data_IF_299149946231
#
_entry.id   IF_299149946231
#
_cell.length_a   1.000
_cell.length_b   1.000
_cell.length_c   1.000
_cell.angle_alpha   90.00
_cell.angle_beta   90.00
_cell.angle_gamma   90.00
#
_symmetry.space_group_name_H-M   'P 1'
#
loop_
_entity.id
_entity.type
_entity.pdbx_description
1 polymer ?
#
# COMPACT_ATOMS: atom_id res chain seq x y z
N UNK A 1 -14.75 -21.32 -49.22
CA UNK A 1 -15.62 -19.95 -49.70
C UNK A 1 -17.17 -20.81 -49.29
N UNK A 2 -17.36 -19.66 -48.32
CA UNK A 2 -18.84 -19.90 -48.28
C UNK A 2 -19.46 -18.65 -46.99
N UNK A 3 -19.96 -17.80 -47.73
CA UNK A 3 -20.80 -16.34 -47.27
C UNK A 3 -20.70 -16.15 -45.57
N UNK A 4 -20.44 -15.07 -44.98
CA UNK A 4 -20.64 -13.99 -44.55
C UNK A 4 -22.57 -13.93 -44.73
N UNK A 5 -22.43 -13.64 -42.97
CA UNK A 5 -23.88 -12.60 -42.56
C UNK A 5 -23.52 -11.74 -41.97
N UNK A 6 -23.20 -10.28 -42.23
CA UNK A 6 -23.29 -9.29 -41.49
C UNK A 6 -24.81 -8.42 -41.00
N UNK A 7 -24.91 -8.36 -39.80
CA UNK A 7 -26.16 -8.16 -39.27
C UNK A 7 -25.69 -6.23 -38.49
N UNK A 8 -26.28 -5.61 -38.99
CA UNK A 8 -26.19 -3.78 -39.15
C UNK A 8 -27.30 -3.43 -39.06
N UNK A 9 -27.86 -3.01 -37.85
CA UNK A 9 -28.85 -1.91 -37.49
C UNK A 9 -28.78 -1.56 -36.33
N UNK A 10 -28.90 -0.03 -35.62
CA UNK A 10 -29.68 0.70 -35.81
C UNK A 10 -29.26 1.77 -35.52
N UNK A 11 -29.40 3.13 -36.53
CA UNK A 11 -29.05 4.25 -35.98
C UNK A 11 -30.20 5.10 -34.90
N UNK A 12 -29.48 5.92 -34.22
CA UNK A 12 -30.72 6.56 -33.43
C UNK A 12 -29.84 7.68 -32.62
N UNK A 13 -29.67 8.76 -33.40
CA UNK A 13 -29.62 10.41 -32.92
C UNK A 13 -30.69 10.60 -32.36
N UNK A 14 -30.62 11.24 -31.08
CA UNK A 14 -31.75 12.23 -30.79
C UNK A 14 -30.86 12.85 -29.94
N UNK A 15 -30.84 14.65 -30.33
CA UNK A 15 -30.42 15.51 -29.95
C UNK A 15 -31.68 16.39 -29.41
N UNK A 16 -31.31 16.52 -27.96
CA UNK A 16 -32.43 17.93 -27.35
C UNK A 16 -31.68 18.29 -26.13
N UNK A 17 -31.29 19.96 -26.50
CA UNK A 17 -30.95 20.78 -25.82
C UNK A 17 -31.90 21.57 -25.37
N UNK A 18 -32.03 23.15 -24.14
CA UNK A 18 -32.68 23.38 -23.69
C UNK A 18 -32.92 22.95 -22.10
N UNK A 19 -32.83 23.90 -20.82
CA UNK A 19 -33.09 24.93 -20.93
C UNK A 19 -32.20 25.90 -19.85
N UNK A 20 -32.62 27.39 -19.84
CA UNK A 20 -31.72 28.20 -18.89
C UNK A 20 -32.42 28.39 -17.64
N UNK A 21 -31.59 29.06 -16.74
CA UNK A 21 -31.99 30.64 -15.93
C UNK A 21 -32.36 29.30 -14.06
N UNK A 22 -31.51 29.90 -13.10
CA UNK A 22 -32.14 30.74 -12.16
C UNK A 22 -30.88 31.02 -11.22
N UNK A 23 -30.58 32.66 -11.16
CA UNK A 23 -30.17 33.24 -10.25
C UNK A 23 -30.76 33.49 -8.80
N UNK A 24 -30.19 33.12 -7.76
CA UNK A 24 -30.38 33.59 -6.36
C UNK A 24 -29.23 33.83 -5.59
N UNK A 25 -28.57 35.62 -5.96
CA UNK A 25 -27.53 36.06 -4.59
C UNK A 25 -28.44 35.84 -3.29
N UNK A 26 -27.46 35.91 -2.18
CA UNK A 26 -27.83 35.85 -0.62
C UNK A 26 -27.10 36.31 -0.03
N UNK A 27 -27.39 37.55 0.06
CA UNK A 27 -26.28 38.28 1.28
C UNK A 27 -26.76 38.12 2.61
N UNK A 28 -25.80 37.62 3.26
CA UNK A 28 -26.60 37.65 5.24
C UNK A 28 -25.03 37.38 6.26
N UNK A 29 -24.40 38.53 6.48
CA UNK A 29 -23.84 39.02 6.94
C UNK A 29 -23.80 37.99 8.51
N UNK A 30 -23.08 37.93 9.55
CA UNK A 30 -23.22 37.80 10.94
C UNK A 30 -20.97 37.40 11.21
N UNK A 31 -20.66 38.40 11.46
CA UNK A 31 -20.06 39.19 13.05
C UNK A 31 -19.52 38.30 14.13
N UNK A 32 -18.60 39.08 14.75
CA UNK A 32 -17.39 38.77 14.94
C UNK A 32 -18.14 37.41 16.63
N UNK A 33 -16.59 36.84 16.92
CA UNK A 33 -15.84 37.26 18.23
C UNK A 33 -14.36 37.07 18.00
N UNK A 34 -13.63 37.93 19.02
CA UNK A 34 -12.28 37.40 19.20
C UNK A 34 -12.20 36.66 20.07
N UNK A 35 -11.05 35.94 20.18
CA UNK A 35 -10.49 35.99 21.90
C UNK A 35 -9.11 35.58 21.30
N UNK A 36 -8.02 36.83 21.79
CA UNK A 36 -6.82 36.25 21.97
C UNK A 36 -6.42 36.08 23.48
N UNK A 37 -5.70 34.65 23.56
CA UNK A 37 -4.81 34.79 24.70
C UNK A 37 -3.18 33.82 24.38
N UNK A 38 -2.05 35.14 24.96
CA UNK A 38 -1.13 34.78 25.22
C UNK A 38 -0.90 34.58 25.81
N UNK A 39 0.53 33.89 25.54
CA UNK A 39 2.15 33.91 26.64
C UNK A 39 2.22 33.42 27.94
N UNK A 40 2.69 31.83 27.95
CA UNK A 40 4.20 31.31 28.65
C UNK A 40 4.02 31.54 30.29
N UNK A 41 5.61 31.14 30.76
CA UNK A 41 5.99 28.98 30.30
C UNK A 41 5.49 28.57 31.56
N UNK A 42 6.11 27.28 31.77
CA UNK A 42 6.92 26.94 33.01
C UNK A 42 7.65 25.97 32.76
N UNK A 43 9.11 26.14 32.52
CA UNK A 43 10.24 25.40 32.73
C UNK A 43 10.51 24.93 33.67
N UNK A 44 10.75 23.89 34.44
CA UNK A 44 12.03 23.67 35.72
C UNK A 44 11.88 22.18 35.24
N UNK A 45 13.43 22.16 36.02
CA UNK A 45 14.27 21.41 35.79
C UNK A 45 13.90 20.35 37.03
N UNK A 46 14.32 18.91 37.00
CA UNK A 46 14.63 18.11 38.05
C UNK A 46 14.99 17.90 39.46
N UNK A 47 14.40 17.17 39.80
CA UNK A 47 15.45 16.35 40.97
C UNK A 47 14.92 14.83 40.93
N UNK A 48 16.02 14.12 40.86
CA UNK A 48 16.07 12.30 40.89
C UNK A 48 16.01 12.12 42.44
N UNK A 49 15.26 11.25 42.63
CA UNK A 49 15.16 10.65 43.94
C UNK A 49 15.01 8.92 43.78
N UNK A 50 16.35 8.37 44.15
CA UNK A 50 16.44 7.46 44.05
C UNK A 50 15.53 6.64 44.87
N UNK A 51 14.61 5.53 44.17
CA UNK A 51 14.38 4.32 44.42
C UNK A 51 15.32 3.30 45.51
N UNK A 52 15.28 2.95 46.62
CA UNK A 52 16.15 1.84 47.50
C UNK A 52 16.29 0.30 46.88
N UNK A 53 16.87 -0.45 46.99
CA UNK A 53 17.08 -1.91 46.22
C UNK A 53 15.66 -2.64 46.42
N UNK A 54 15.56 -2.86 45.05
CA UNK A 54 14.64 -4.46 45.56
C UNK A 54 15.72 -5.65 44.62
N UNK A 55 15.85 -6.43 45.90
CA UNK A 55 16.75 -7.63 45.67
C UNK A 55 16.43 -7.96 44.20
N UNK A 56 17.49 -8.89 43.77
CA UNK A 56 17.77 -10.01 42.74
C UNK A 56 16.66 -10.52 42.38
N UNK A 57 15.78 -10.79 41.87
CA UNK A 57 15.02 -12.46 41.72
C UNK A 57 15.39 -12.73 40.01
N UNK A 58 16.15 -13.91 40.39
CA UNK A 58 17.04 -14.29 39.44
C UNK A 58 16.11 -15.18 38.07
N UNK A 59 15.52 -14.03 37.35
CA UNK A 59 15.18 -14.80 36.32
C UNK A 59 14.68 -13.35 35.08
N UNK A 60 16.32 -12.62 34.51
CA UNK A 60 16.46 -12.20 33.33
C UNK A 60 16.56 -13.09 32.57
N UNK A 61 15.38 -12.49 31.09
CA UNK A 61 15.23 -13.19 30.07
C UNK A 61 16.74 -13.17 29.39
N UNK A 62 18.23 -13.81 29.09
CA UNK A 62 19.17 -14.08 28.89
C UNK A 62 18.96 -13.65 27.16
N UNK A 63 18.79 -12.24 26.90
CA UNK A 63 19.10 -11.56 25.53
C UNK A 63 19.92 -12.29 24.77
N UNK A 64 21.11 -13.34 24.98
CA UNK A 64 22.04 -13.55 23.83
C UNK A 64 21.37 -14.67 22.81
N UNK A 65 20.12 -14.87 23.00
CA UNK A 65 19.40 -15.79 21.87
C UNK A 65 18.73 -15.09 21.32
N UNK A 66 17.91 -13.59 21.22
CA UNK A 66 17.07 -12.93 20.77
C UNK A 66 17.94 -12.65 19.32
N UNK A 67 17.67 -13.18 17.93
CA UNK A 67 18.46 -12.59 16.76
C UNK A 67 17.76 -11.82 17.01
N UNK A 68 18.93 -10.99 16.20
CA UNK A 68 18.52 -9.07 16.40
C UNK A 68 17.70 -8.88 15.17
N UNK A 69 16.86 -8.24 15.22
CA UNK A 69 15.36 -7.75 14.16
C UNK A 69 16.26 -7.07 13.00
N UNK A 70 17.69 -7.35 12.36
CA UNK A 70 18.73 -7.20 11.79
C UNK A 70 18.20 -5.80 10.46
N UNK A 71 17.38 -5.77 10.11
CA UNK A 71 16.39 -5.23 9.16
C UNK A 71 14.87 -4.25 9.44
N UNK A 72 15.00 -3.32 10.08
CA UNK A 72 13.27 -2.93 10.06
C UNK A 72 13.27 -1.99 9.28
N UNK A 73 11.89 -1.95 8.39
CA UNK A 73 11.05 -1.51 7.39
C UNK A 73 10.06 -1.95 7.68
N UNK A 74 8.87 -0.69 7.18
CA UNK A 74 7.19 -1.11 7.05
C UNK A 74 6.86 -0.69 8.37
N UNK A 75 5.55 -0.51 8.08
CA UNK A 75 4.44 -0.45 8.98
C UNK A 75 4.72 -1.86 10.25
N UNK A 76 4.64 -1.07 11.65
CA UNK A 76 4.63 -1.79 12.86
C UNK A 76 2.80 -2.80 13.01
N UNK A 77 3.20 -4.83 13.16
CA UNK A 77 1.93 -5.27 13.31
C UNK A 77 1.17 -4.38 14.59
N UNK A 78 -0.30 -4.31 14.36
CA UNK A 78 -1.12 -3.27 14.16
C UNK A 78 -1.24 -2.74 14.02
N UNK A 79 -0.57 -1.86 13.16
CA UNK A 79 -1.38 -0.21 13.01
C UNK A 79 -2.02 -0.55 11.70
N UNK A 80 -2.70 0.75 11.70
CA UNK A 80 -3.63 0.56 10.08
C UNK A 80 -3.14 1.59 9.30
N UNK A 81 -3.44 0.97 8.02
CA UNK A 81 -2.70 1.80 7.12
C UNK A 81 -3.68 2.88 6.31
N UNK A 82 -3.00 3.70 6.16
CA UNK A 82 -3.39 4.91 5.62
C UNK A 82 -3.44 5.31 4.25
N UNK A 83 -4.73 5.91 3.70
CA UNK A 83 -4.63 6.18 2.38
C UNK A 83 -3.87 6.85 2.18
N UNK A 84 -3.28 6.42 0.34
CA UNK A 84 -2.23 7.42 -0.14
C UNK A 84 -2.59 6.74 -1.84
N UNK A 85 -2.26 7.73 -2.86
CA UNK A 85 -2.72 7.69 -4.22
C UNK A 85 -1.26 7.02 -4.83
N UNK A 86 -1.38 6.24 -5.72
CA UNK A 86 -0.95 5.85 -6.97
C UNK A 86 -1.58 5.88 -8.25
N UNK A 87 -0.27 5.60 -9.16
CA UNK A 87 -0.84 5.45 -10.89
C UNK A 87 -0.58 3.59 -10.96
N UNK A 88 -1.63 3.68 -11.47
CA UNK A 88 -2.23 2.24 -12.12
C UNK A 88 -1.31 2.13 -13.08
N UNK A 89 -0.43 1.18 -13.62
CA UNK A 89 0.27 1.00 -14.64
C UNK A 89 -0.46 -0.31 -15.44
N UNK A 90 -0.76 -1.21 -15.10
CA UNK A 90 -1.70 -2.65 -15.51
C UNK A 90 -2.68 -2.98 -14.29
N UNK A 91 -3.51 -3.41 -15.02
CA UNK A 91 -4.63 -3.99 -14.49
C UNK A 91 -5.86 -3.06 -15.22
N UNK A 92 -7.36 -3.08 -14.04
CA UNK A 92 -8.63 -2.53 -14.97
C UNK A 92 -8.42 -0.97 -14.55
N UNK A 93 -7.80 -0.61 -14.02
CA UNK A 93 -7.62 0.86 -14.04
C UNK A 93 -6.39 1.81 -14.44
N UNK A 94 -5.48 0.89 -14.85
CA UNK A 94 -4.45 1.40 -16.49
C UNK A 94 -4.67 2.31 -16.56
N UNK A 95 -3.63 3.63 -16.37
CA UNK A 95 -3.55 4.98 -16.66
C UNK A 95 -4.40 6.07 -15.20
N UNK A 96 -5.01 5.33 -14.38
CA UNK A 96 -5.22 6.37 -13.45
C UNK A 96 -5.12 6.15 -12.30
N UNK A 97 -5.29 7.47 -11.41
CA UNK A 97 -4.71 7.71 -10.06
C UNK A 97 -5.87 6.99 -8.87
N UNK A 98 -5.34 6.52 -7.84
CA UNK A 98 -6.57 5.54 -7.19
C UNK A 98 -5.67 5.41 -5.66
N UNK A 99 -7.15 5.05 -4.69
CA UNK A 99 -6.07 5.11 -3.21
C UNK A 99 -6.44 3.66 -3.06
N UNK A 100 -6.02 2.87 -3.37
CA UNK A 100 -5.69 0.99 -3.14
C UNK A 100 -6.82 0.90 -2.06
N UNK A 101 -5.94 1.49 -0.75
CA UNK A 101 -6.89 1.54 0.96
C UNK A 101 -8.06 1.86 1.15
N UNK A 102 -8.48 2.99 -0.15
CA UNK A 102 -9.75 3.17 -0.02
C UNK A 102 -10.98 2.56 -1.23
N UNK A 103 -10.20 1.87 -2.02
CA UNK A 103 -10.51 0.98 -2.90
C UNK A 103 -10.84 -0.28 -2.17
N UNK A 104 -10.01 -1.06 -1.61
CA UNK A 104 -10.68 -2.28 -0.64
C UNK A 104 -10.77 -2.19 0.45
N UNK A 105 -10.82 -0.56 1.42
CA UNK A 105 -11.86 -1.11 2.67
C UNK A 105 -10.71 -2.40 3.22
N UNK A 106 -11.67 -2.84 4.19
CA UNK A 106 -11.07 -3.74 5.33
C UNK A 106 -10.90 -5.14 4.76
N UNK A 107 -10.57 -5.34 3.38
CA UNK A 107 -10.33 -6.84 2.43
C UNK A 107 -9.17 -7.16 3.31
N UNK A 108 -9.05 -8.69 2.78
CA UNK A 108 -7.37 -8.85 3.44
C UNK A 108 -6.44 -8.42 1.95
N UNK A 109 -5.20 -7.84 2.41
CA UNK A 109 -4.36 -7.43 1.16
C UNK A 109 -3.15 -7.53 1.16
N UNK A 110 -2.46 -7.83 0.28
CA UNK A 110 -1.05 -7.89 0.13
C UNK A 110 -0.74 -7.12 -0.50
N UNK A 111 0.05 -5.70 0.29
CA UNK A 111 0.45 -4.37 -0.04
C UNK A 111 2.51 -4.85 -0.40
N UNK A 112 2.96 -4.48 -1.84
CA UNK A 112 3.80 -4.88 -2.25
C UNK A 112 4.95 -3.68 -2.59
N UNK A 113 5.57 -3.37 -1.88
CA UNK A 113 6.81 -1.96 -2.16
C UNK A 113 8.32 -2.24 -2.79
N UNK A 114 8.77 -2.13 -3.68
CA UNK A 114 9.98 -2.46 -4.46
C UNK A 114 10.11 -1.40 -5.34
N UNK A 115 11.86 -1.72 -5.01
CA UNK A 115 12.73 -0.48 -5.77
C UNK A 115 13.02 -1.41 -6.64
N UNK A 116 13.63 -2.56 -6.70
CA UNK A 116 14.22 -3.51 -8.20
C UNK A 116 12.30 -4.56 -8.31
N UNK A 117 12.60 -5.10 -9.61
CA UNK A 117 12.23 -5.93 -10.53
C UNK A 117 12.87 -7.02 -10.82
N UNK A 118 14.24 -7.47 -9.44
CA UNK A 118 14.99 -9.04 -9.92
C UNK A 118 13.83 -10.17 -9.85
N UNK A 119 14.11 -11.18 -10.53
CA UNK A 119 13.98 -12.32 -10.87
C UNK A 119 13.11 -12.81 -9.47
N UNK A 120 13.31 -12.74 -8.29
CA UNK A 120 12.77 -13.42 -6.99
C UNK A 120 12.09 -12.47 -7.02
N UNK A 121 12.10 -11.10 -6.78
CA UNK A 121 10.90 -10.11 -6.99
C UNK A 121 9.37 -10.66 -7.76
N UNK A 122 10.05 -10.74 -9.43
CA UNK A 122 8.82 -11.20 -10.19
C UNK A 122 8.20 -12.27 -9.94
N UNK A 123 8.87 -13.32 -9.53
CA UNK A 123 8.40 -14.42 -8.85
C UNK A 123 7.64 -14.86 -7.42
N UNK A 124 7.65 -13.54 -6.98
CA UNK A 124 7.17 -13.23 -5.39
C UNK A 124 5.48 -12.88 -6.20
N UNK A 125 5.75 -11.60 -6.83
CA UNK A 125 4.44 -11.27 -7.61
C UNK A 125 3.70 -12.50 -8.49
N UNK A 126 4.30 -12.91 -9.02
CA UNK A 126 3.54 -14.33 -10.05
C UNK A 126 2.72 -15.33 -8.97
N UNK A 127 3.29 -15.57 -7.49
CA UNK A 127 2.93 -16.18 -6.32
C UNK A 127 1.86 -15.77 -5.45
N UNK A 128 1.91 -14.11 -5.87
CA UNK A 128 1.03 -13.55 -4.86
C UNK A 128 -0.17 -13.61 -5.97
N UNK A 129 0.03 -13.54 -7.38
CA UNK A 129 -1.35 -13.31 -8.24
C UNK A 129 -1.74 -15.10 -8.05
N UNK A 130 -1.34 -15.43 -8.02
CA UNK A 130 -1.85 -17.26 -8.02
C UNK A 130 -2.90 -17.28 -6.51
N UNK A 131 -2.38 -16.61 -5.51
CA UNK A 131 -2.96 -16.55 -4.13
C UNK A 131 -4.45 -15.66 -4.32
N UNK A 132 -3.91 -14.58 -5.08
CA UNK A 132 -5.10 -13.97 -5.55
C UNK A 132 -6.45 -14.17 -6.36
N UNK A 133 -5.80 -15.11 -7.16
CA UNK A 133 -7.12 -16.02 -8.09
C UNK A 133 -7.47 -17.16 -7.34
N UNK A 134 -6.74 -17.66 -6.81
CA UNK A 134 -7.12 -18.94 -5.67
C UNK A 134 -8.42 -18.11 -4.76
N UNK A 135 -7.94 -16.84 -4.21
CA UNK A 135 -8.73 -16.79 -3.11
C UNK A 135 -10.01 -15.36 -3.08
N UNK A 136 -10.43 -15.66 -4.51
CA UNK A 136 -11.24 -14.54 -5.22
C UNK A 136 -12.40 -14.28 -3.82
N UNK A 137 -13.01 -15.77 -3.35
CA UNK A 137 -14.31 -15.63 -2.57
C UNK A 137 -14.14 -15.04 -0.98
N UNK A 138 -12.83 -15.26 -0.64
CA UNK A 138 -12.34 -14.14 0.60
C UNK A 138 -12.39 -12.51 0.22
N UNK A 139 -12.34 -12.86 -0.86
CA UNK A 139 -11.77 -10.83 -1.75
C UNK A 139 -10.68 -10.57 -1.33
N UNK A 140 -9.70 -11.54 -1.06
CA UNK A 140 -8.15 -11.04 -1.08
C UNK A 140 -7.81 -10.21 -2.52
N UNK A 141 -7.13 -9.31 -2.01
CA UNK A 141 -6.01 -8.01 -2.82
C UNK A 141 -4.97 -7.80 -2.83
N UNK A 142 -4.29 -7.48 -3.85
CA UNK A 142 -3.03 -7.64 -3.74
C UNK A 142 -2.49 -6.32 -5.35
N UNK A 143 -1.49 -5.44 -4.60
CA UNK A 143 -1.16 -4.71 -5.51
C UNK A 143 0.31 -4.42 -4.83
N UNK A 144 1.12 -3.75 -6.45
CA UNK A 144 2.91 -3.63 -5.90
C UNK A 144 2.52 -2.55 -6.58
N UNK A 145 3.40 -1.30 -5.88
CA UNK A 145 4.23 -0.16 -5.57
C UNK A 145 5.51 0.19 -5.92
N UNK A 146 5.75 1.15 -7.27
CA UNK A 146 7.39 0.75 -7.39
C UNK A 146 7.69 2.19 -6.78
N UNK A 147 8.73 2.08 -6.05
CA UNK A 147 9.20 3.56 -5.52
C UNK A 147 10.22 3.80 -6.25
N UNK A 148 10.27 4.82 -6.67
CA UNK A 148 11.46 5.21 -7.93
C UNK A 148 11.72 7.20 -7.76
N UNK A 149 12.59 7.70 -8.28
CA UNK A 149 12.69 8.73 -8.73
C UNK A 149 11.89 9.41 -9.82
N UNK A 150 11.88 8.40 -10.62
CA UNK A 150 11.36 8.57 -12.20
C UNK A 150 10.31 7.95 -12.14
N UNK A 151 9.04 7.81 -11.81
CA UNK A 151 7.94 7.08 -12.77
C UNK A 151 7.45 6.39 -13.38
N UNK A 152 7.46 7.98 -14.29
CA UNK A 152 7.04 7.89 -15.77
C UNK A 152 8.05 6.81 -16.71
N UNK A 153 9.44 6.71 -16.36
CA UNK A 153 10.03 6.05 -17.25
C UNK A 153 10.26 4.16 -16.75
N UNK A 154 9.75 4.40 -15.21
CA UNK A 154 9.54 2.99 -15.22
C UNK A 154 8.61 2.37 -15.46
N UNK A 155 7.29 2.67 -15.80
CA UNK A 155 5.79 2.25 -16.50
C UNK A 155 6.13 1.19 -17.59
N UNK A 156 7.02 1.65 -19.10
CA UNK A 156 6.63 0.72 -20.00
C UNK A 156 7.78 -0.51 -19.60
N UNK A 157 8.35 -1.05 -18.48
CA UNK A 157 9.09 -1.74 -17.99
C UNK A 157 8.21 -2.54 -17.79
N UNK A 158 7.35 -1.99 -16.53
CA UNK A 158 6.29 -2.89 -15.81
C UNK A 158 4.97 -3.62 -16.69
N UNK A 159 4.82 -2.65 -17.61
CA UNK A 159 4.13 -3.34 -18.59
C UNK A 159 4.63 -4.78 -18.56
N UNK A 160 5.95 -4.23 -19.82
CA UNK A 160 6.57 -5.74 -20.23
C UNK A 160 6.48 -6.57 -18.92
N UNK A 161 6.53 -6.50 -18.09
CA UNK A 161 7.07 -7.39 -16.84
C UNK A 161 5.84 -8.32 -16.39
N UNK A 162 4.51 -7.51 -16.40
CA UNK A 162 3.25 -7.87 -16.49
C UNK A 162 2.85 -8.88 -17.50
N UNK A 163 3.00 -8.43 -18.45
CA UNK A 163 3.08 -9.38 -19.95
C UNK A 163 3.95 -10.69 -19.96
N UNK A 164 5.00 -10.46 -19.37
CA UNK A 164 6.13 -11.94 -19.54
C UNK A 164 6.03 -12.81 -18.52
N UNK A 165 5.28 -12.12 -17.22
CA UNK A 165 5.14 -12.84 -16.01
C UNK A 165 3.54 -13.59 -16.29
N UNK A 166 2.99 -12.62 -17.03
CA UNK A 166 1.66 -13.33 -17.43
C UNK A 166 0.68 -12.90 -15.88
N UNK A 167 1.04 -11.27 -14.88
CA UNK A 167 0.19 -11.11 -14.20
C UNK A 167 -0.96 -10.37 -14.57
N UNK A 168 -2.03 -10.51 -13.64
CA UNK A 168 -3.42 -10.72 -13.91
C UNK A 168 -4.55 -10.09 -13.25
N UNK A 169 -4.09 -10.60 -11.81
CA UNK A 169 -4.66 -9.54 -10.89
C UNK A 169 -4.23 -8.72 -10.01
N UNK A 170 -2.88 -8.91 -9.90
CA UNK A 170 -2.06 -7.71 -9.35
C UNK A 170 -1.75 -6.74 -10.07
N UNK A 171 -2.39 -5.65 -10.07
CA UNK A 171 -1.94 -4.46 -10.25
C UNK A 171 -0.81 -3.85 -10.11
N UNK A 172 0.16 -3.51 -10.98
CA UNK A 172 1.48 -3.09 -10.71
C UNK A 172 1.31 -1.26 -10.89
N UNK A 173 1.88 -0.55 -10.02
CA UNK A 173 1.83 0.54 -9.58
C UNK A 173 2.97 1.17 -10.04
N UNK A 174 2.93 2.99 -10.39
CA UNK A 174 4.11 3.76 -9.39
C UNK A 174 3.38 4.97 -8.29
N UNK A 175 4.44 4.74 -7.54
CA UNK A 175 4.48 6.43 -6.46
C UNK A 175 4.84 7.00 -6.98
N UNK A 176 4.78 8.74 -6.48
CA UNK A 176 5.36 9.51 -6.76
C UNK A 176 5.92 9.88 -5.78
N UNK A 177 7.15 9.43 -5.89
CA UNK A 177 8.71 9.70 -5.52
C UNK A 177 9.30 8.01 -4.80
N UNK A 178 10.52 8.42 -4.27
CA UNK A 178 10.85 7.11 -4.09
C UNK A 178 11.33 6.82 -2.63
N UNK A 179 10.83 8.08 -1.66
CA UNK A 179 10.55 7.57 -0.18
C UNK A 179 9.54 6.60 0.09
N UNK A 180 8.86 6.08 -0.69
CA UNK A 180 7.03 5.02 -0.16
C UNK A 180 5.95 6.82 0.72
N UNK A 181 5.00 6.26 0.73
CA UNK A 181 4.48 6.79 0.99
C UNK A 181 4.40 7.09 3.02
N UNK A 182 3.59 8.12 3.09
CA UNK A 182 4.09 8.99 4.19
C UNK A 182 3.20 7.99 5.16
N UNK A 183 3.85 7.44 6.64
CA UNK A 183 3.57 6.62 7.80
C UNK A 183 3.92 5.12 7.34
N UNK A 184 4.15 4.76 6.01
CA UNK A 184 4.27 3.17 6.21
C UNK A 184 5.80 2.62 5.70
N UNK A 185 6.84 4.19 6.59
CA UNK A 185 7.91 3.82 7.41
C UNK A 185 9.07 2.54 6.33
N UNK A 186 8.54 2.53 5.10
CA UNK A 186 9.53 1.80 4.11
C UNK A 186 10.55 2.44 4.11
N UNK A 187 11.81 2.05 4.46
CA UNK A 187 13.05 2.46 3.94
C UNK A 187 13.78 2.68 2.86
N UNK A 188 14.71 3.66 3.09
CA UNK A 188 16.04 3.39 1.44
C UNK A 188 15.91 2.35 1.42
N UNK A 189 16.75 1.12 2.49
CA UNK A 189 17.72 0.03 2.14
C UNK A 189 16.63 -1.10 1.40
N UNK A 190 15.31 -0.88 1.95
CA UNK A 190 14.28 -2.30 1.39
C UNK A 190 14.61 -1.97 -0.02
N UNK A 191 14.63 -3.27 -0.74
CA UNK A 191 14.53 -3.03 -1.77
C UNK A 191 12.87 -3.87 -2.21
N UNK A 192 12.83 -4.72 -1.48
CA UNK A 192 11.20 -5.08 -1.08
C UNK A 192 10.80 -5.15 0.03
N UNK A 193 9.62 -4.59 0.29
CA UNK A 193 8.87 -4.32 1.46
C UNK A 193 7.48 -4.97 1.38
N UNK A 194 6.85 -6.59 1.84
CA UNK A 194 5.69 -6.94 1.84
C UNK A 194 4.84 -6.62 3.49
N UNK A 195 3.89 -5.87 3.71
CA UNK A 195 3.26 -5.82 4.28
C UNK A 195 1.76 -5.96 3.63
N UNK A 196 1.26 -7.48 4.89
CA UNK A 196 -0.18 -8.11 4.58
C UNK A 196 -0.75 -7.50 6.24
N UNK A 197 -2.14 -7.34 5.22
CA UNK A 197 -3.23 -6.41 6.36
C UNK A 197 -4.75 -7.75 6.10
N UNK A 198 -5.39 -6.87 6.85
CA UNK A 198 -6.62 -7.05 7.18
C UNK A 198 -7.69 -6.42 7.99
N UNK A 199 -7.50 -5.14 7.86
CA UNK A 199 -8.41 -3.66 8.80
C UNK A 199 -7.25 -3.10 9.06
N UNK A 200 -6.23 -4.02 9.87
CA UNK A 200 -4.85 -3.87 10.38
C UNK A 200 -3.97 -4.76 9.72
N UNK A 201 -2.45 -4.37 9.96
CA UNK A 201 -0.85 -4.82 9.50
C UNK A 201 -1.39 -6.19 10.54
N UNK A 202 -0.90 -7.47 9.91
CA UNK A 202 -0.61 -8.77 10.38
C UNK A 202 0.49 -9.10 10.29
N UNK A 203 1.17 -8.74 9.06
CA UNK A 203 2.84 -9.52 9.39
C UNK A 203 3.15 -8.17 8.26
N UNK A 204 4.36 -7.88 8.01
CA UNK A 204 5.84 -7.18 7.58
C UNK A 204 6.94 -8.11 7.48
N UNK A 205 7.34 -7.65 6.15
CA UNK A 205 8.52 -8.68 5.91
C UNK A 205 9.41 -7.63 4.88
N UNK A 206 10.32 -7.67 5.07
CA UNK A 206 11.93 -6.73 4.58
C UNK A 206 13.07 -7.29 4.21
N UNK A 207 13.25 -6.78 3.02
CA UNK A 207 14.68 -7.42 2.60
C UNK A 207 15.08 -6.35 1.58
N UNK A 208 16.52 -6.21 1.77
CA UNK A 208 17.53 -5.30 1.79
C UNK A 208 17.94 -6.39 0.01
N UNK A 209 18.62 -5.94 -1.00
CA UNK A 209 18.49 -6.01 -2.54
C UNK A 209 19.50 -7.56 -1.69
N UNK A 210 18.75 -8.43 -3.08
CA UNK A 210 19.62 -9.54 -3.00
C UNK A 210 19.33 -10.20 -1.73
N UNK A 211 18.22 -10.01 -0.96
CA UNK A 211 18.08 -10.81 0.51
C UNK A 211 16.99 -11.55 0.10
N UNK A 212 15.55 -11.28 -0.35
CA UNK A 212 14.56 -12.28 -0.82
C UNK A 212 15.03 -13.57 -1.74
N UNK A 213 14.80 -14.30 -0.85
CA UNK A 213 14.81 -15.82 -1.37
C UNK A 213 14.10 -16.76 -1.25
N UNK A 214 13.72 -17.99 -1.84
CA UNK A 214 12.90 -18.93 -1.96
C UNK A 214 12.08 -18.86 -0.40
N UNK A 215 12.84 -19.19 0.90
CA UNK A 215 12.75 -19.52 1.63
C UNK A 215 11.32 -18.02 1.89
N UNK A 216 12.04 -16.99 1.70
CA UNK A 216 11.73 -15.41 2.07
C UNK A 216 9.82 -15.67 1.31
N UNK A 217 9.84 -15.71 0.07
CA UNK A 217 8.73 -15.93 -0.85
C UNK A 217 7.66 -17.21 -0.35
N UNK A 218 8.08 -18.23 0.46
CA UNK A 218 7.59 -19.22 1.04
C UNK A 218 6.86 -18.56 2.15
N UNK A 219 7.22 -18.00 3.20
CA UNK A 219 6.61 -17.06 4.74
C UNK A 219 5.87 -16.59 3.73
N UNK A 220 6.16 -15.25 2.75
CA UNK A 220 5.22 -14.31 2.75
C UNK A 220 3.81 -14.69 2.32
N UNK A 221 4.09 -16.03 1.14
CA UNK A 221 2.68 -17.19 0.61
C UNK A 221 1.96 -17.82 2.37
N UNK A 222 2.73 -18.23 2.85
CA UNK A 222 2.26 -18.45 4.21
C UNK A 222 1.30 -16.96 5.28
N UNK A 223 2.07 -16.29 5.67
CA UNK A 223 1.05 -15.36 5.92
C UNK A 223 0.38 -14.58 5.20
N UNK A 224 0.24 -14.57 4.16
CA UNK A 224 -0.91 -14.32 3.17
C UNK A 224 -1.99 -15.32 2.99
N UNK A 225 -1.50 -16.72 3.63
CA UNK A 225 -2.95 -17.91 3.90
C UNK A 225 -3.61 -17.52 4.94
N UNK A 226 -3.08 -16.79 6.10
CA UNK A 226 -3.09 -17.24 7.38
C UNK A 226 -4.55 -15.75 7.58
N UNK A 227 -4.49 -15.07 6.63
CA UNK A 227 -5.20 -13.92 6.54
C UNK A 227 -7.03 -14.23 5.47
N UNK A 228 -6.85 -14.71 4.62
CA UNK A 228 -8.12 -15.29 3.80
C UNK A 228 -8.76 -16.85 4.43
N UNK A 229 -8.47 -16.92 5.67
CA UNK A 229 -9.18 -18.16 6.12
C UNK A 229 -10.61 -18.41 6.66
#
# INVERSE_FOLDING_TARGET
MCRIRMNKVWSGFVVCPVWAAMMLAGCGNVEQAANSVTEEPASQRGAASAIPGSAADGNQPDLSQTEEVSFRSGMEIGAIPLPFDVEDVTGPNQGKHLCYRCLYGERPVVGIFVRDLDQNTKTLIQKIDREVATHQAEKLAAFVVVLTEDPASAKPGLEQVAHETEIKHVPLTVFEGAAGPAGYNVTNEATVNVMIWKGDVKANRAYQKGQLNDEGIQEIIADTRLIVQ
#
